data_IF_704237561024
#
_entry.id   IF_704237561024
#
_cell.length_a   1.000
_cell.length_b   1.000
_cell.length_c   1.000
_cell.angle_alpha   90.00
_cell.angle_beta   90.00
_cell.angle_gamma   90.00
#
_symmetry.space_group_name_H-M   'P 1'
#
loop_
_entity.id
_entity.type
_entity.pdbx_description
1 polymer ?
#
# COMPACT_ATOMS: atom_id res chain seq x y z
N UNK A 1 -4.10 12.28 -12.73
CA UNK A 1 -6.01 12.58 -12.63
C UNK A 1 -6.26 11.66 -11.21
N UNK A 2 -7.01 11.94 -10.58
CA UNK A 2 -7.17 11.03 -9.61
C UNK A 2 -8.63 10.64 -10.01
N UNK A 3 -8.66 9.61 -9.45
CA UNK A 3 -9.73 8.13 -9.50
C UNK A 3 -10.19 7.58 -7.96
N UNK A 4 -11.54 7.92 -7.71
CA UNK A 4 -11.58 7.53 -6.17
C UNK A 4 -12.88 6.39 -6.90
N UNK A 5 -12.38 5.46 -6.21
CA UNK A 5 -13.33 4.03 -6.28
C UNK A 5 -14.19 4.17 -4.84
N UNK A 6 -15.62 4.00 -4.87
CA UNK A 6 -16.72 3.71 -3.77
C UNK A 6 -16.67 2.27 -4.09
N UNK A 7 -16.94 2.08 -2.60
CA UNK A 7 -16.99 0.66 -2.30
C UNK A 7 -17.99 0.00 -0.87
N UNK A 8 -19.19 -0.86 -1.73
CA UNK A 8 -20.20 -1.13 -0.77
C UNK A 8 -19.70 -2.33 -0.29
N UNK A 9 -19.47 -2.38 1.31
CA UNK A 9 -19.50 -3.24 2.22
C UNK A 9 -20.71 -3.89 2.39
N UNK A 10 -21.08 -5.27 2.72
CA UNK A 10 -22.09 -5.58 3.63
C UNK A 10 -21.74 -5.59 4.92
N UNK A 11 -22.36 -6.10 5.64
CA UNK A 11 -22.20 -5.79 7.18
C UNK A 11 -21.28 -6.80 8.03
N UNK A 12 -21.11 -7.43 7.60
CA UNK A 12 -20.09 -8.40 7.79
C UNK A 12 -18.34 -7.63 7.68
N UNK A 13 -18.31 -7.42 6.38
CA UNK A 13 -17.33 -6.46 6.41
C UNK A 13 -17.24 -5.39 6.91
N UNK A 14 -17.97 -4.65 7.17
CA UNK A 14 -18.31 -3.48 7.50
C UNK A 14 -17.54 -3.52 8.98
N UNK A 15 -18.46 -4.61 9.41
CA UNK A 15 -17.68 -4.81 11.28
C UNK A 15 -16.17 -5.23 11.45
N UNK A 16 -15.96 -5.92 10.16
CA UNK A 16 -14.13 -6.55 9.87
C UNK A 16 -13.15 -5.32 9.98
N UNK A 17 -13.82 -4.05 9.11
CA UNK A 17 -13.09 -3.11 8.96
C UNK A 17 -13.09 -2.30 9.82
N UNK A 18 -13.95 -2.36 10.72
CA UNK A 18 -14.46 -1.96 11.71
C UNK A 18 -13.13 -2.05 13.16
N UNK A 19 -13.43 -3.26 13.30
CA UNK A 19 -12.25 -4.51 14.28
C UNK A 19 -10.68 -3.84 13.61
N UNK A 20 -10.72 -3.85 12.24
CA UNK A 20 -9.04 -4.10 11.77
C UNK A 20 -8.58 -2.69 12.17
N UNK A 21 -9.64 -1.41 11.51
CA UNK A 21 -9.33 0.14 12.25
C UNK A 21 -8.82 0.88 13.56
N UNK A 22 -9.97 0.06 14.91
CA UNK A 22 -9.43 -0.33 15.97
C UNK A 22 -7.95 -0.75 16.33
N UNK A 23 -7.33 -2.12 15.29
CA UNK A 23 -6.37 -2.71 15.78
C UNK A 23 -5.44 -1.54 15.54
N UNK A 24 -5.52 -1.33 14.13
CA UNK A 24 -4.06 -0.52 13.30
C UNK A 24 -4.30 0.85 13.91
N UNK A 25 -5.24 1.40 14.86
CA UNK A 25 -5.19 2.67 14.54
C UNK A 25 -5.28 3.73 13.73
N UNK A 26 -6.13 3.61 12.71
CA UNK A 26 -6.42 4.03 11.62
C UNK A 26 -7.43 4.66 10.61
N UNK A 27 -7.52 5.28 10.09
CA UNK A 27 -8.65 5.78 9.34
C UNK A 27 -9.70 5.00 8.51
N UNK A 28 -11.08 4.67 8.36
CA UNK A 28 -11.14 3.51 7.13
C UNK A 28 -10.84 3.30 6.41
N UNK A 29 -10.58 4.24 5.54
CA UNK A 29 -10.12 4.56 4.26
C UNK A 29 -8.58 4.02 4.35
N UNK A 30 -7.46 4.65 4.91
CA UNK A 30 -6.55 4.13 5.34
C UNK A 30 -6.18 2.82 5.37
N UNK A 31 -6.87 2.13 6.42
CA UNK A 31 -7.15 0.48 6.57
C UNK A 31 -7.10 -0.33 5.29
N UNK A 32 -8.74 0.13 4.93
CA UNK A 32 -9.21 -0.33 3.49
C UNK A 32 -7.93 -0.40 2.24
N UNK A 33 -7.30 0.78 2.52
CA UNK A 33 -5.93 0.96 1.53
C UNK A 33 -4.81 -0.02 1.74
N UNK A 34 -4.58 -0.38 2.96
CA UNK A 34 -3.98 -1.02 3.50
C UNK A 34 -3.88 -2.43 3.31
N UNK A 35 -5.24 -2.99 3.98
CA UNK A 35 -5.74 -4.58 3.38
C UNK A 35 -5.11 -4.81 1.95
N UNK A 36 -5.74 -3.65 1.00
CA UNK A 36 -5.63 -3.78 -0.45
C UNK A 36 -4.59 -4.64 -0.85
N UNK A 37 -2.65 -3.09 0.09
CA UNK A 37 -1.87 -3.78 -0.30
C UNK A 37 -1.04 -4.72 0.08
N UNK A 38 -1.90 -5.53 1.08
CA UNK A 38 -0.99 -6.49 2.04
C UNK A 38 -1.63 -7.71 1.28
N UNK A 39 -3.09 -7.83 1.04
CA UNK A 39 -3.47 -8.60 0.12
C UNK A 39 -2.89 -8.95 -1.39
N UNK A 40 -2.88 -7.59 -2.21
CA UNK A 40 -1.86 -7.65 -3.01
C UNK A 40 -0.80 -8.29 -3.33
N UNK A 41 -0.05 -7.84 -2.72
CA UNK A 41 1.60 -8.48 -2.02
C UNK A 41 1.70 -9.96 -1.89
N UNK A 42 0.47 -10.16 -0.68
CA UNK A 42 0.46 -12.02 -0.62
C UNK A 42 0.11 -12.65 -1.71
N UNK A 43 -1.20 -11.94 -3.06
CA UNK A 43 -1.07 -12.72 -4.12
C UNK A 43 0.11 -12.51 -4.88
N UNK A 44 1.00 -11.70 -5.09
CA UNK A 44 2.02 -11.67 -5.91
C UNK A 44 3.58 -12.46 -5.32
N UNK A 45 3.39 -12.25 -4.15
CA UNK A 45 4.64 -13.25 -3.65
C UNK A 45 4.02 -14.34 -3.72
N UNK A 46 4.96 -15.19 -4.37
CA UNK A 46 5.09 -17.12 -3.98
C UNK A 46 4.30 -17.20 -2.38
N UNK A 47 3.63 -18.06 -2.02
CA UNK A 47 3.51 -18.35 -0.35
C UNK A 47 4.77 -18.27 0.50
N UNK A 48 5.85 -18.94 -0.05
CA UNK A 48 6.85 -19.15 1.01
C UNK A 48 7.59 -18.44 1.25
N UNK A 49 7.89 -16.38 1.02
CA UNK A 49 8.63 -15.82 0.84
C UNK A 49 7.57 -14.59 2.12
N UNK A 50 7.36 -15.18 2.93
CA UNK A 50 7.22 -14.23 4.46
C UNK A 50 8.03 -13.00 4.87
N UNK A 51 7.10 -12.11 4.63
CA UNK A 51 7.48 -10.77 4.69
C UNK A 51 8.06 -9.71 3.37
N UNK A 52 7.11 -8.67 2.73
CA UNK A 52 7.76 -7.39 2.06
C UNK A 52 8.20 -6.47 3.11
N UNK A 53 9.54 -6.32 3.40
CA UNK A 53 9.93 -4.88 3.55
C UNK A 53 9.18 -3.87 3.50
N UNK A 54 8.46 -3.59 4.41
CA UNK A 54 7.87 -2.39 4.51
C UNK A 54 8.96 -1.11 4.56
N UNK A 55 9.08 -0.24 3.61
CA UNK A 55 9.77 1.00 3.78
C UNK A 55 9.16 1.70 3.34
N UNK A 56 8.58 2.45 4.43
CA UNK A 56 8.02 3.83 4.30
C UNK A 56 8.40 4.99 3.55
N UNK A 57 8.80 5.14 1.97
CA UNK A 57 8.86 6.07 0.87
C UNK A 57 8.76 7.63 1.50
N UNK A 58 9.69 8.25 2.52
CA UNK A 58 9.66 9.43 2.83
C UNK A 58 11.25 9.90 2.57
N UNK A 59 11.18 9.59 1.04
CA UNK A 59 12.71 10.49 0.81
C UNK A 59 11.93 10.78 -0.48
N UNK A 60 12.10 12.75 -0.69
CA UNK A 60 11.85 13.64 -1.66
C UNK A 60 12.82 12.60 -2.84
N UNK A 61 11.80 12.85 -4.38
CA UNK A 61 13.03 13.04 -5.39
C UNK A 61 13.49 14.33 -5.33
N UNK A 62 14.52 14.47 -5.34
CA UNK A 62 15.72 15.72 -5.55
C UNK A 62 16.44 14.72 -6.61
N UNK A 63 16.13 15.60 -8.03
CA UNK A 63 17.01 15.04 -9.43
C UNK A 63 18.53 15.96 -9.02
N UNK A 64 19.56 14.51 -9.10
CA UNK A 64 19.98 15.11 -10.95
C UNK A 64 20.69 13.41 -11.39
N UNK A 65 20.73 13.21 -12.16
CA UNK A 65 21.36 12.06 -12.75
C UNK A 65 22.65 12.45 -12.92
N UNK A 66 23.74 11.68 -12.60
CA UNK A 66 25.27 11.81 -12.91
C UNK A 66 25.53 10.47 -13.59
N UNK A 67 24.79 10.98 -14.84
CA UNK A 67 25.69 9.95 -16.19
C UNK A 67 25.47 10.31 -17.49
N UNK A 68 26.57 11.04 -17.87
CA UNK A 68 26.51 10.75 -19.31
C UNK A 68 28.27 11.05 -19.15
N UNK A 69 28.87 9.85 -19.49
CA UNK A 69 30.06 9.17 -20.29
C UNK A 69 29.91 9.31 -21.65
N UNK A 70 30.49 10.41 -22.37
CA UNK A 70 30.72 10.80 -23.76
C UNK A 70 30.12 10.35 -24.39
N UNK A 71 30.42 10.89 -25.98
CA UNK A 71 32.04 10.95 -26.78
C UNK A 71 32.57 11.85 -27.35
N UNK A 72 34.16 11.46 -27.76
CA UNK A 72 34.46 13.14 -28.92
C UNK A 72 35.03 14.47 -29.02
#
# INVERSE_FOLDING_TARGET
>A
MRHTLMINLDDNHARLLDELRQHFRLAAEDTVRLAIRLTHARHKQKPDVLVPEFKPRAKREDWYDDDDCGPF
#
